data_IF_295306260952
#
_entry.id   IF_295306260952
#
_cell.length_a   1.000
_cell.length_b   1.000
_cell.length_c   1.000
_cell.angle_alpha   90.00
_cell.angle_beta   90.00
_cell.angle_gamma   90.00
#
_symmetry.space_group_name_H-M   'P 1'
#
loop_
_entity.id
_entity.type
_entity.pdbx_description
1 polymer ?
#
# COMPACT_ATOMS: atom_id res chain seq x y z
N UNK A 1 -30.87 -38.57 3.32
CA UNK A 1 -31.26 -37.24 3.75
C UNK A 1 -30.77 -36.05 3.05
N UNK A 2 -31.83 -35.81 3.10
CA UNK A 2 -32.08 -33.98 2.17
C UNK A 2 -31.77 -33.04 2.86
N UNK A 3 -30.56 -32.19 2.16
CA UNK A 3 -30.13 -30.74 2.63
C UNK A 3 -31.44 -29.33 2.23
N UNK A 4 -31.53 -28.44 3.24
CA UNK A 4 -32.55 -27.83 3.29
C UNK A 4 -31.62 -26.46 1.75
N UNK A 5 -32.44 -26.47 1.14
CA UNK A 5 -32.43 -25.17 -0.01
C UNK A 5 -32.45 -23.94 0.98
N UNK A 6 -31.44 -22.70 1.15
CA UNK A 6 -31.59 -22.06 1.33
C UNK A 6 -31.70 -20.45 0.22
N UNK A 7 -33.64 -20.70 0.02
CA UNK A 7 -33.68 -19.20 -0.75
C UNK A 7 -32.75 -17.86 0.64
N UNK A 8 -31.89 -17.25 -0.50
CA UNK A 8 -32.13 -15.73 -0.13
C UNK A 8 -32.61 -14.65 -0.60
N UNK A 9 -33.58 -14.52 0.04
CA UNK A 9 -34.58 -13.43 -1.11
C UNK A 9 -34.03 -12.11 -1.07
N UNK A 10 -34.34 -11.70 -2.45
CA UNK A 10 -33.91 -10.08 -2.82
C UNK A 10 -34.49 -9.02 -1.59
N UNK A 11 -34.04 -8.27 -1.34
CA UNK A 11 -34.30 -6.96 -0.70
C UNK A 11 -33.42 -6.06 -0.67
N UNK A 12 -32.93 -5.53 -1.92
CA UNK A 12 -32.41 -4.49 -1.74
C UNK A 12 -33.45 -3.13 -2.22
N UNK A 13 -33.56 -2.75 -0.42
CA UNK A 13 -34.48 -1.95 -0.31
C UNK A 13 -33.24 -0.67 -1.58
N UNK A 14 -34.36 0.36 -2.28
CA UNK A 14 -34.65 1.55 -3.14
C UNK A 14 -34.18 2.79 -1.45
N UNK A 15 -33.17 2.97 -1.51
CA UNK A 15 -33.10 3.64 -0.45
C UNK A 15 -31.72 4.45 -0.82
N UNK A 16 -31.43 5.21 -1.93
CA UNK A 16 -30.56 5.78 -2.13
C UNK A 16 -31.01 7.69 -2.28
N UNK A 17 -30.69 8.17 -0.96
CA UNK A 17 -30.98 9.52 -1.10
C UNK A 17 -30.11 10.05 -1.94
N UNK A 18 -30.60 10.95 -3.51
CA UNK A 18 -29.61 11.38 -4.10
C UNK A 18 -29.41 12.61 -3.68
N UNK A 19 -27.49 12.40 -3.37
CA UNK A 19 -26.47 12.94 -2.93
C UNK A 19 -26.74 14.30 -4.28
N UNK A 20 -27.21 15.08 -3.93
CA UNK A 20 -26.49 15.93 -5.49
C UNK A 20 -25.50 16.15 -5.84
N UNK A 21 -25.26 15.72 -6.70
CA UNK A 21 -24.47 15.57 -7.90
C UNK A 21 -23.09 16.60 -7.41
N UNK A 22 -22.35 16.69 -7.05
CA UNK A 22 -21.18 17.70 -6.71
C UNK A 22 -21.18 18.43 -8.32
N UNK A 23 -21.31 19.30 -8.95
CA UNK A 23 -20.87 19.78 -10.44
C UNK A 23 -20.14 19.58 -10.71
N UNK A 24 -19.97 18.73 -12.09
CA UNK A 24 -18.90 18.33 -13.07
C UNK A 24 -17.41 18.89 -12.84
N UNK A 25 -16.37 18.67 -12.39
CA UNK A 25 -15.04 19.04 -11.91
C UNK A 25 -14.88 20.05 -13.36
N UNK A 26 -14.89 21.06 -13.50
CA UNK A 26 -14.76 22.68 -14.24
C UNK A 26 -13.31 21.99 -14.56
N UNK A 27 -12.84 22.34 -16.15
CA UNK A 27 -11.52 21.85 -16.78
C UNK A 27 -10.53 22.22 -16.15
N UNK A 28 -9.47 21.39 -16.50
CA UNK A 28 -7.94 21.05 -15.52
C UNK A 28 -7.53 22.49 -15.74
N UNK A 29 -7.54 23.50 -15.08
CA UNK A 29 -7.00 24.65 -15.19
C UNK A 29 -5.94 24.15 -13.54
N UNK A 30 -4.58 24.56 -13.86
CA UNK A 30 -3.61 24.32 -12.97
C UNK A 30 -3.93 25.02 -11.96
N UNK A 31 -3.73 24.09 -10.34
CA UNK A 31 -3.85 24.87 -9.54
C UNK A 31 -2.68 25.24 -8.53
N UNK A 32 -2.28 27.06 -8.49
CA UNK A 32 -0.86 26.75 -7.93
C UNK A 32 -0.48 27.18 -6.64
N UNK A 33 -2.09 26.88 -5.95
CA UNK A 33 -1.48 26.83 -4.52
C UNK A 33 -1.01 25.69 -4.16
N UNK A 34 -1.27 24.52 -4.68
CA UNK A 34 -0.65 23.45 -4.47
C UNK A 34 0.53 22.81 -5.14
N UNK A 35 1.44 24.24 -5.61
CA UNK A 35 2.73 24.13 -5.90
C UNK A 35 3.50 24.30 -4.68
N UNK A 36 4.61 23.70 -5.15
CA UNK A 36 6.02 22.88 -4.07
C UNK A 36 6.73 24.33 -4.67
N UNK A 37 6.76 24.28 -5.63
CA UNK A 37 7.56 25.36 -6.51
C UNK A 37 8.36 24.35 -8.03
N UNK A 38 8.81 25.37 -8.88
CA UNK A 38 9.96 24.95 -10.25
C UNK A 38 10.95 23.94 -9.13
N UNK A 39 11.25 22.72 -9.33
CA UNK A 39 12.47 22.11 -8.55
C UNK A 39 12.47 20.39 -9.65
N UNK A 40 12.95 20.80 -11.26
CA UNK A 40 13.45 19.82 -12.28
C UNK A 40 14.82 18.85 -11.88
N UNK A 41 15.70 19.34 -10.54
CA UNK A 41 16.40 18.77 -10.34
C UNK A 41 16.14 18.21 -8.76
N UNK A 42 15.31 17.73 -8.26
CA UNK A 42 14.69 17.65 -6.54
C UNK A 42 16.20 17.28 -6.60
N UNK A 43 16.76 17.73 -5.73
CA UNK A 43 17.58 17.78 -4.91
C UNK A 43 17.00 17.70 -3.42
N UNK A 44 16.26 16.41 -3.17
CA UNK A 44 15.54 15.95 -1.67
C UNK A 44 16.58 16.93 -0.77
N UNK A 45 16.02 17.82 0.26
CA UNK A 45 16.38 17.88 1.97
C UNK A 45 15.65 16.95 1.87
N UNK A 46 16.32 15.86 2.97
CA UNK A 46 15.49 15.27 3.89
C UNK A 46 14.01 15.11 3.93
N UNK A 47 13.20 16.22 3.72
CA UNK A 47 11.53 16.48 3.82
C UNK A 47 10.86 16.59 2.69
N UNK A 48 11.55 16.45 1.44
CA UNK A 48 10.49 16.39 0.38
C UNK A 48 11.29 15.14 -0.55
N UNK A 49 10.05 14.47 -1.17
CA UNK A 49 10.59 13.08 -1.89
C UNK A 49 11.23 13.76 -3.81
N UNK A 50 12.31 13.30 -3.99
CA UNK A 50 12.77 13.99 -4.96
C UNK A 50 12.26 13.78 -6.27
N UNK A 51 11.97 14.90 -7.30
CA UNK A 51 11.41 14.87 -8.33
C UNK A 51 11.93 13.55 -9.33
N UNK A 52 11.03 12.84 -9.56
CA UNK A 52 11.36 11.62 -10.70
C UNK A 52 11.18 11.81 -11.93
N UNK A 53 11.65 12.96 -12.66
CA UNK A 53 12.23 13.00 -14.10
C UNK A 53 13.80 12.46 -14.23
N UNK A 54 14.41 12.07 -13.15
CA UNK A 54 15.85 12.40 -13.04
C UNK A 54 15.68 10.19 -13.36
N UNK A 55 15.14 9.99 -12.53
CA UNK A 55 14.48 8.39 -12.43
C UNK A 55 14.11 7.87 -13.64
N UNK A 56 13.29 8.37 -14.01
CA UNK A 56 12.19 8.05 -15.73
C UNK A 56 13.74 8.84 -16.74
N UNK A 57 14.36 9.55 -16.53
CA UNK A 57 15.69 9.29 -17.81
C UNK A 57 16.49 8.17 -17.60
N UNK A 58 16.66 8.04 -16.44
CA UNK A 58 17.63 7.48 -15.89
C UNK A 58 17.33 5.64 -16.49
N UNK A 59 15.77 5.37 -16.24
CA UNK A 59 15.19 4.05 -16.18
C UNK A 59 14.95 3.78 -17.75
N UNK A 60 14.97 5.08 -18.32
CA UNK A 60 14.50 4.86 -19.99
C UNK A 60 15.99 4.86 -20.71
N UNK A 61 17.34 5.36 -19.96
CA UNK A 61 18.58 4.87 -20.60
C UNK A 61 18.71 3.60 -20.35
N UNK A 62 18.15 3.18 -19.27
CA UNK A 62 18.82 1.86 -19.30
C UNK A 62 17.58 0.58 -20.06
N UNK A 63 16.63 0.88 -20.55
CA UNK A 63 15.50 0.17 -20.98
C UNK A 63 16.04 0.28 -22.64
N UNK A 64 17.24 1.46 -23.56
CA UNK A 64 17.09 1.53 -24.73
C UNK A 64 17.69 0.53 -25.65
N UNK A 65 18.23 -0.86 -24.81
CA UNK A 65 18.29 -1.97 -25.65
C UNK A 65 17.23 -2.73 -25.81
N UNK A 66 15.93 -2.36 -25.58
CA UNK A 66 14.52 -3.30 -24.95
C UNK A 66 13.65 -2.20 -25.61
N UNK A 67 13.54 -1.53 -26.24
CA UNK A 67 12.59 -0.12 -26.56
C UNK A 67 11.01 -1.20 -26.68
N UNK A 68 11.06 -1.70 -27.46
CA UNK A 68 9.52 -2.84 -27.73
C UNK A 68 9.11 -3.17 -26.54
N UNK A 69 10.09 -4.00 -26.30
CA UNK A 69 9.65 -4.65 -24.87
C UNK A 69 8.82 -3.93 -23.86
N UNK A 70 9.54 -2.82 -23.64
CA UNK A 70 9.78 -1.95 -22.15
C UNK A 70 8.53 -1.21 -22.72
N UNK A 71 7.80 -0.67 -24.08
CA UNK A 71 6.58 -0.19 -24.32
C UNK A 71 5.55 -1.36 -24.21
N UNK A 72 5.62 -2.84 -24.81
CA UNK A 72 4.72 -4.07 -24.76
C UNK A 72 4.36 -3.68 -22.98
N UNK A 73 5.20 -3.85 -22.20
CA UNK A 73 5.20 -3.93 -20.65
C UNK A 73 4.43 -3.12 -19.95
N UNK A 74 4.94 -1.69 -20.62
CA UNK A 74 3.92 -0.25 -20.17
C UNK A 74 2.82 -0.27 -20.33
N UNK A 75 2.56 -0.55 -21.59
CA UNK A 75 1.34 -0.13 -22.06
C UNK A 75 -0.04 -1.51 -22.36
N UNK A 76 0.29 -2.62 -21.94
CA UNK A 76 -0.27 -3.62 -22.06
C UNK A 76 -0.31 -4.97 -20.57
N UNK A 77 0.56 -4.73 -20.17
CA UNK A 77 1.47 -5.32 -18.71
C UNK A 77 0.28 -5.57 -17.97
N UNK A 78 0.32 -5.90 -16.96
CA UNK A 78 -0.36 -6.29 -15.24
C UNK A 78 1.13 -5.78 -14.77
N UNK A 79 0.77 -5.08 -13.52
CA UNK A 79 1.68 -4.13 -12.80
C UNK A 79 0.84 -5.32 -11.38
N UNK A 80 2.17 -5.75 -10.89
CA UNK A 80 2.18 -6.57 -9.41
C UNK A 80 2.75 -5.92 -8.40
N UNK A 81 3.62 -4.52 -8.46
CA UNK A 81 3.74 -3.93 -7.44
C UNK A 81 3.69 -3.76 -6.25
N UNK A 82 1.72 -3.50 -6.35
CA UNK A 82 0.98 -2.97 -5.21
C UNK A 82 -0.39 -3.28 -5.53
N UNK A 83 -0.82 -3.19 -4.45
CA UNK A 83 -2.47 -3.61 -4.42
C UNK A 83 -3.30 -2.92 -5.01
N UNK A 84 -2.75 -1.67 -5.79
CA UNK A 84 -3.09 -0.94 -7.08
C UNK A 84 -2.80 -0.71 -8.40
N UNK A 85 -2.25 -1.78 -8.63
CA UNK A 85 -1.24 -2.10 -9.65
C UNK A 85 -2.86 -2.19 -11.25
N UNK A 86 -2.08 -1.71 -12.33
CA UNK A 86 -3.29 -1.65 -13.27
C UNK A 86 -2.63 -2.32 -14.38
N UNK A 87 -3.13 -2.64 -15.69
CA UNK A 87 -2.75 -3.08 -16.44
C UNK A 87 -2.91 -1.94 -17.66
N UNK A 88 -1.66 -1.81 -18.24
CA UNK A 88 -1.39 -0.43 -19.27
C UNK A 88 -1.17 0.45 -18.54
N UNK A 89 -1.64 1.38 -19.23
CA UNK A 89 -1.48 2.93 -18.90
C UNK A 89 -2.65 3.44 -18.29
N UNK A 90 -3.74 2.60 -18.31
CA UNK A 90 -5.27 3.15 -18.06
C UNK A 90 -5.75 2.59 -16.71
N UNK A 91 -6.33 3.12 -16.13
CA UNK A 91 -7.30 2.55 -15.08
C UNK A 91 -8.53 3.13 -14.83
N UNK A 92 -9.40 2.18 -14.68
CA UNK A 92 -10.97 2.70 -14.73
C UNK A 92 -11.34 3.81 -13.31
N UNK A 93 -11.05 3.92 -12.81
CA UNK A 93 -11.32 4.66 -11.17
C UNK A 93 -10.40 6.13 -11.24
N UNK A 94 -9.47 6.61 -12.29
CA UNK A 94 -9.50 7.63 -12.51
C UNK A 94 -9.38 7.64 -13.89
N UNK A 95 -9.36 9.02 -14.66
CA UNK A 95 -8.64 9.23 -16.09
C UNK A 95 -7.15 9.60 -16.33
N UNK A 96 -6.79 9.68 -17.67
CA UNK A 96 -5.81 9.78 -18.28
C UNK A 96 -4.80 8.52 -17.55
N UNK A 97 -3.40 8.60 -17.84
CA UNK A 97 -2.66 8.10 -17.61
C UNK A 97 -1.94 7.52 -16.34
N UNK A 98 -1.75 5.99 -16.10
CA UNK A 98 -1.35 5.75 -14.83
C UNK A 98 -0.09 5.57 -14.86
N UNK A 99 1.19 5.98 -14.56
CA UNK A 99 2.52 5.96 -14.27
C UNK A 99 2.61 5.96 -12.95
N UNK A 100 3.67 4.82 -12.36
CA UNK A 100 4.66 5.23 -10.93
C UNK A 100 6.29 5.01 -11.51
N UNK A 101 6.71 5.17 -10.61
CA UNK A 101 8.39 5.01 -10.61
C UNK A 101 8.44 3.65 -10.12
N UNK A 102 7.83 3.31 -9.34
CA UNK A 102 8.22 1.61 -8.79
C UNK A 102 7.81 1.09 -10.19
N UNK A 103 6.77 0.72 -11.01
CA UNK A 103 6.46 0.16 -12.55
C UNK A 103 7.57 0.72 -13.34
N UNK A 104 8.25 1.45 -13.46
CA UNK A 104 9.40 1.73 -14.25
C UNK A 104 10.65 0.95 -13.53
N UNK A 105 10.55 1.18 -12.39
CA UNK A 105 11.78 0.50 -11.76
C UNK A 105 11.79 -1.52 -11.58
N UNK A 106 10.38 -1.68 -12.09
CA UNK A 106 10.02 -3.13 -11.38
C UNK A 106 10.68 -3.78 -13.38
N UNK A 107 10.85 -2.29 -14.37
CA UNK A 107 10.87 -3.07 -15.43
C UNK A 107 12.38 -3.58 -15.76
N UNK A 108 13.27 -2.98 -15.19
CA UNK A 108 14.41 -3.03 -15.00
C UNK A 108 14.90 -4.18 -14.75
N UNK A 109 14.15 -4.69 -13.64
CA UNK A 109 14.47 -6.53 -12.84
C UNK A 109 14.10 -6.96 -14.19
N UNK A 110 12.97 -6.73 -15.18
CA UNK A 110 12.27 -7.79 -15.88
C UNK A 110 13.64 -7.67 -17.49
N UNK A 111 14.16 -7.05 -17.33
CA UNK A 111 15.65 -6.71 -18.53
C UNK A 111 16.70 -6.46 -17.76
N UNK A 112 17.38 -7.15 -16.61
CA UNK A 112 18.06 -7.31 -16.34
C UNK A 112 19.16 -8.70 -17.22
N UNK A 113 20.35 -8.29 -16.99
CA UNK A 113 21.37 -9.89 -17.66
C UNK A 113 20.67 -10.73 -16.42
N UNK A 114 21.06 -12.10 -17.31
CA UNK A 114 21.39 -13.28 -16.52
C UNK A 114 22.52 -13.16 -15.84
N UNK A 115 22.53 -13.63 -14.21
CA UNK A 115 23.50 -13.49 -13.50
C UNK A 115 24.42 -15.16 -13.79
N UNK A 116 25.34 -14.34 -13.69
CA UNK A 116 26.63 -16.04 -13.97
C UNK A 116 26.87 -16.54 -13.00
N UNK A 117 26.70 -18.06 -12.98
CA UNK A 117 26.57 -19.01 -12.03
C UNK A 117 27.71 -18.79 -11.19
N UNK A 118 29.34 -18.33 -11.98
CA UNK A 118 30.37 -18.73 -11.60
C UNK A 118 30.29 -17.62 -10.65
N UNK A 119 30.18 -16.70 -10.35
CA UNK A 119 29.72 -15.33 -9.36
C UNK A 119 29.40 -15.58 -8.15
N UNK A 120 28.46 -16.67 -7.99
CA UNK A 120 27.89 -17.17 -6.80
C UNK A 120 28.86 -18.62 -5.90
N UNK A 121 30.13 -18.98 -6.57
CA UNK A 121 30.87 -19.84 -6.47
C UNK A 121 31.37 -19.77 -4.96
N UNK A 122 31.36 -18.28 -4.41
CA UNK A 122 32.22 -18.40 -3.36
C UNK A 122 30.90 -17.18 -2.46
N UNK A 123 30.14 -18.18 -1.33
CA UNK A 123 29.27 -17.26 -0.45
C UNK A 123 29.74 -16.00 0.21
N UNK A 124 31.55 -16.45 0.58
CA UNK A 124 31.94 -15.53 1.91
C UNK A 124 32.01 -13.76 0.99
N UNK A 125 32.84 -14.14 -0.44
CA UNK A 125 32.66 -13.06 -1.07
C UNK A 125 31.61 -12.21 -1.46
N UNK A 126 30.22 -12.68 -1.76
CA UNK A 126 29.48 -12.38 -1.64
C UNK A 126 28.97 -11.58 -0.16
N UNK A 127 29.03 -12.15 0.83
CA UNK A 127 28.93 -11.52 1.89
C UNK A 127 29.55 -10.05 1.95
N UNK A 128 31.11 -10.14 1.30
CA UNK A 128 31.49 -8.89 1.87
C UNK A 128 31.07 -7.51 0.80
N UNK A 129 29.95 -8.20 -0.22
CA UNK A 129 29.75 -6.89 -1.23
C UNK A 129 28.17 -6.29 -0.89
N UNK A 130 28.14 -4.64 -1.15
CA UNK A 130 26.91 -4.08 -0.65
C UNK A 130 25.73 -4.68 -1.96
N UNK A 131 24.57 -4.18 -1.29
CA UNK A 131 23.45 -4.90 -1.81
C UNK A 131 23.32 -4.02 -3.02
N UNK A 132 24.20 -3.22 -3.57
CA UNK A 132 23.80 -2.25 -4.98
C UNK A 132 24.87 -3.49 -5.81
N UNK A 133 25.93 -4.15 -4.92
CA UNK A 133 26.84 -4.83 -6.06
C UNK A 133 26.23 -6.06 -6.40
N UNK A 134 25.41 -6.84 -5.47
CA UNK A 134 24.81 -7.74 -5.63
C UNK A 134 23.53 -7.58 -6.66
N UNK A 135 23.07 -6.87 -6.62
CA UNK A 135 21.83 -6.51 -7.74
C UNK A 135 22.57 -6.45 -9.02
N UNK A 136 23.67 -5.54 -9.07
CA UNK A 136 24.21 -5.66 -10.75
C UNK A 136 24.96 -6.86 -10.83
N UNK A 137 24.92 -8.40 -10.02
CA UNK A 137 25.36 -9.53 -10.77
C UNK A 137 24.40 -10.00 -11.68
N UNK A 138 23.11 -9.73 -11.90
CA UNK A 138 22.04 -9.98 -12.60
C UNK A 138 20.80 -10.46 -11.75
N UNK A 139 20.05 -11.18 -12.45
CA UNK A 139 19.27 -11.88 -12.60
C UNK A 139 19.41 -13.61 -12.29
N UNK A 140 18.81 -13.85 -11.39
CA UNK A 140 18.84 -15.86 -11.34
C UNK A 140 17.71 -16.58 -11.68
N UNK A 141 18.38 -16.88 -13.27
CA UNK A 141 17.76 -17.74 -14.15
C UNK A 141 17.59 -19.38 -13.89
N UNK A 142 18.28 -19.74 -13.54
CA UNK A 142 18.80 -21.46 -12.98
C UNK A 142 18.54 -21.42 -11.60
N UNK A 143 18.04 -22.40 -10.86
CA UNK A 143 18.06 -23.41 -9.78
C UNK A 143 19.54 -23.24 -8.92
N UNK A 144 19.98 -22.86 -7.73
CA UNK A 144 21.52 -23.01 -7.13
C UNK A 144 21.04 -23.53 -6.42
N UNK A 145 22.03 -24.61 -5.98
CA UNK A 145 22.11 -24.78 -4.54
C UNK A 145 23.31 -24.54 -4.05
N UNK A 146 23.43 -24.51 -2.44
CA UNK A 146 24.47 -24.29 -1.91
C UNK A 146 24.15 -25.80 -0.52
N UNK A 147 25.09 -26.80 -0.45
CA UNK A 147 24.69 -27.46 0.48
C UNK A 147 25.52 -27.31 2.34
N UNK A 148 25.14 -27.65 2.95
CA UNK A 148 26.58 -27.54 4.62
C UNK A 148 27.70 -27.89 3.80
N UNK A 149 28.59 -26.62 4.27
CA UNK A 149 30.10 -27.14 3.66
C UNK A 149 30.51 -26.96 2.64
N UNK A 150 30.15 -26.40 1.92
CA UNK A 150 30.07 -25.95 0.71
C UNK A 150 30.31 -24.77 0.16
N UNK A 151 31.36 -24.40 -0.74
CA UNK A 151 31.83 -23.09 0.02
C UNK A 151 31.24 -22.14 -1.05
N UNK A 152 30.16 -22.22 -2.03
CA UNK A 152 29.14 -21.60 -2.88
C UNK A 152 28.47 -22.33 -3.27
N UNK A 153 27.07 -21.86 -4.59
CA UNK A 153 25.91 -21.64 -5.33
C UNK A 153 26.83 -22.70 -6.01
N UNK A 154 26.33 -23.75 -6.54
CA UNK A 154 26.01 -23.92 -7.87
C UNK A 154 25.21 -24.38 -8.59
N UNK A 155 24.48 -24.57 -10.14
CA UNK A 155 23.63 -24.56 -10.33
C UNK A 155 23.32 -26.16 -10.55
N UNK A 156 22.00 -25.90 -10.49
CA UNK A 156 21.39 -27.15 -10.46
C UNK A 156 20.23 -27.46 -11.75
N UNK A 157 19.46 -28.72 -12.41
CA UNK A 157 18.35 -28.96 -13.24
C UNK A 157 17.36 -28.44 -12.17
N UNK A 158 15.96 -27.78 -12.93
CA UNK A 158 14.54 -27.53 -12.28
C UNK A 158 14.30 -29.12 -11.61
N UNK A 159 14.56 -30.07 -12.35
CA UNK A 159 13.89 -31.90 -11.63
C UNK A 159 14.91 -31.90 -10.39
N UNK A 160 16.02 -32.05 -10.50
CA UNK A 160 16.64 -31.53 -9.33
C UNK A 160 16.83 -30.80 -7.84
N UNK A 161 16.66 -29.75 -8.64
CA UNK A 161 15.76 -29.13 -7.53
C UNK A 161 14.40 -29.26 -7.07
N UNK A 162 13.70 -29.74 -8.15
CA UNK A 162 12.41 -30.30 -7.18
C UNK A 162 12.19 -31.28 -6.59
N UNK A 163 13.08 -31.92 -7.41
CA UNK A 163 12.90 -33.84 -6.31
C UNK A 163 13.76 -33.41 -5.07
N UNK A 164 14.49 -32.40 -5.12
CA UNK A 164 15.24 -32.18 -3.14
C UNK A 164 14.38 -32.12 -2.30
N UNK A 165 13.71 -30.66 -3.16
CA UNK A 165 12.71 -30.51 -2.16
C UNK A 165 11.44 -31.06 -1.71
N UNK A 166 10.90 -32.02 -2.72
CA UNK A 166 10.12 -32.92 -2.57
C UNK A 166 10.65 -33.82 -1.29
N UNK A 167 11.64 -34.45 -1.51
CA UNK A 167 12.63 -35.40 -0.47
C UNK A 167 12.65 -34.28 0.90
N UNK A 168 12.79 -32.90 0.62
CA UNK A 168 12.97 -32.68 1.75
C UNK A 168 11.55 -32.23 2.96
N UNK A 169 10.53 -32.07 2.02
CA UNK A 169 9.19 -32.00 2.44
C UNK A 169 9.03 -33.52 3.35
N UNK A 170 9.03 -34.51 2.12
CA UNK A 170 8.79 -35.90 3.02
C UNK A 170 9.38 -36.18 3.83
N UNK A 171 10.96 -35.75 4.08
CA UNK A 171 11.42 -36.38 5.16
C UNK A 171 10.81 -35.58 6.58
N UNK A 172 10.88 -34.33 6.20
CA UNK A 172 9.89 -33.34 7.58
C UNK A 172 8.90 -33.89 7.99
N UNK A 173 7.64 -34.14 7.03
CA UNK A 173 6.73 -34.24 7.05
C UNK A 173 5.47 -33.23 7.30
N UNK A 174 4.35 -33.50 7.31
CA UNK A 174 3.77 -32.00 7.13
C UNK A 174 3.80 -31.30 7.94
N UNK A 175 3.73 -31.87 9.45
CA UNK A 175 3.71 -30.84 11.15
C UNK A 175 4.98 -30.03 10.70
N UNK A 176 5.94 -30.89 10.65
CA UNK A 176 7.33 -30.30 10.73
C UNK A 176 7.64 -28.81 9.17
N UNK A 177 6.70 -29.09 8.31
CA UNK A 177 6.45 -27.94 7.19
C UNK A 177 6.11 -26.68 7.29
N UNK A 178 6.68 -25.68 7.32
CA UNK A 178 6.06 -24.32 6.73
C UNK A 178 6.18 -23.93 5.67
N UNK A 179 4.70 -23.10 4.98
CA UNK A 179 4.73 -22.92 3.43
C UNK A 179 4.27 -21.11 4.13
N UNK A 180 5.23 -20.54 3.85
CA UNK A 180 5.32 -18.59 4.24
C UNK A 180 5.12 -18.04 2.53
N UNK A 181 4.19 -17.34 2.37
CA UNK A 181 3.82 -16.93 0.50
C UNK A 181 3.95 -15.53 1.10
N UNK A 182 4.95 -14.92 -0.25
CA UNK A 182 4.46 -13.12 0.08
C UNK A 182 3.23 -12.70 -0.28
N UNK A 183 3.36 -12.14 0.49
CA UNK A 183 1.91 -10.77 -0.32
C UNK A 183 1.78 -9.71 -1.21
N UNK A 184 3.20 -10.29 -2.16
CA UNK A 184 2.57 -9.75 -3.35
C UNK A 184 3.88 -9.92 -4.65
N UNK A 185 3.60 -9.84 -5.48
CA UNK A 185 4.15 -10.43 -6.68
C UNK A 185 3.79 -11.74 -6.92
N UNK A 186 3.04 -12.13 -6.54
CA UNK A 186 2.35 -13.67 -6.94
C UNK A 186 0.89 -13.52 -6.62
N UNK A 187 -0.03 -13.77 -7.89
CA UNK A 187 -1.20 -13.85 -8.62
C UNK A 187 -1.99 -14.94 -7.09
N UNK A 188 -3.36 -14.45 -7.48
CA UNK A 188 -4.25 -14.90 -6.51
C UNK A 188 -4.77 -16.60 -6.75
N UNK A 189 -4.22 -16.83 -8.30
CA UNK A 189 -4.41 -18.54 -8.68
C UNK A 189 -2.95 -19.11 -8.47
N UNK A 190 -2.12 -18.58 -8.04
CA UNK A 190 -0.83 -18.84 -7.20
C UNK A 190 -1.23 -19.12 -5.87
N UNK A 191 -2.01 -18.74 -5.29
CA UNK A 191 -1.96 -18.65 -3.61
C UNK A 191 -3.02 -19.53 -4.10
N UNK A 192 -3.80 -19.91 -4.38
CA UNK A 192 -4.72 -21.13 -3.98
C UNK A 192 -4.30 -22.30 -4.97
N UNK A 193 -3.46 -22.09 -5.45
CA UNK A 193 -2.80 -23.53 -5.74
C UNK A 193 -1.61 -23.79 -4.36
N UNK A 194 -0.90 -23.03 -4.33
CA UNK A 194 -0.25 -23.29 -3.30
C UNK A 194 -0.66 -23.62 -1.87
N UNK A 195 -1.82 -22.78 -1.64
CA UNK A 195 -2.61 -23.42 -0.35
C UNK A 195 -3.24 -25.01 -0.60
N UNK A 196 -3.61 -25.83 -1.41
CA UNK A 196 -4.03 -26.60 -2.03
C UNK A 196 -2.99 -27.47 -2.12
N UNK A 197 -2.02 -27.41 -2.68
CA UNK A 197 -1.13 -28.26 -2.55
C UNK A 197 -0.29 -28.35 -1.33
N UNK A 198 -0.40 -27.53 -0.41
CA UNK A 198 0.26 -27.71 0.97
C UNK A 198 -1.10 -28.63 1.53
N UNK A 199 -2.17 -28.48 1.62
CA UNK A 199 -2.64 -29.32 2.35
C UNK A 199 -2.64 -30.91 1.39
N UNK A 200 -2.89 -31.01 -0.08
CA UNK A 200 -2.84 -32.41 -0.41
C UNK A 200 -0.83 -33.31 0.28
N UNK A 201 -0.32 -32.44 0.66
CA UNK A 201 0.85 -32.64 1.17
C UNK A 201 0.86 -32.55 3.14
N UNK A 202 -0.24 -32.43 3.05
CA UNK A 202 -0.24 -32.90 4.95
C UNK A 202 0.41 -31.62 5.74
N UNK A 203 0.53 -30.46 4.43
CA UNK A 203 0.81 -29.21 5.50
C UNK A 203 0.26 -27.98 6.22
N UNK A 204 -0.06 -27.97 7.39
CA UNK A 204 -0.61 -27.39 7.92
C UNK A 204 -0.39 -25.57 7.97
N UNK A 205 0.34 -25.79 8.69
CA UNK A 205 1.32 -24.74 8.75
C UNK A 205 1.33 -23.60 7.34
N UNK A 206 0.22 -22.91 6.78
CA UNK A 206 0.43 -21.89 6.06
C UNK A 206 0.00 -20.48 5.94
N UNK A 207 1.11 -19.65 5.96
CA UNK A 207 0.65 -18.42 6.10
C UNK A 207 1.46 -17.33 4.98
N UNK A 208 1.24 -15.92 5.34
CA UNK A 208 1.54 -15.00 4.42
C UNK A 208 2.09 -14.08 5.27
N UNK A 209 2.89 -12.77 4.72
CA UNK A 209 3.33 -11.47 5.24
C UNK A 209 1.86 -10.70 5.57
N UNK A 210 1.06 -11.18 4.99
CA UNK A 210 -1.06 -10.42 5.52
C UNK A 210 -0.65 -10.77 6.27
N UNK A 211 -0.39 -11.68 7.55
CA UNK A 211 -0.61 -11.93 9.05
C UNK A 211 -0.11 -10.45 9.91
N UNK A 212 1.20 -9.95 9.91
CA UNK A 212 1.39 -8.52 9.86
C UNK A 212 1.45 -7.44 9.53
N UNK A 213 0.74 -7.70 8.82
CA UNK A 213 0.75 -6.53 7.45
C UNK A 213 -0.64 -5.88 7.78
N UNK A 214 -1.87 -6.25 7.62
CA UNK A 214 -3.18 -6.12 7.47
C UNK A 214 -4.12 -6.66 8.70
N UNK A 215 -3.74 -7.68 9.01
CA UNK A 215 -4.96 -9.05 9.91
C UNK A 215 -5.27 -8.60 10.84
N UNK A 216 -4.90 -7.42 11.93
CA UNK A 216 -5.08 -6.72 12.80
C UNK A 216 -6.23 -5.52 12.18
N UNK A 217 -5.71 -5.05 11.26
CA UNK A 217 -7.23 -4.08 10.76
C UNK A 217 -8.36 -4.96 9.75
N UNK A 218 -8.00 -6.12 9.64
CA UNK A 218 -8.95 -7.11 9.12
C UNK A 218 -10.19 -7.80 10.03
N UNK A 219 -9.12 -7.95 11.30
CA UNK A 219 -10.18 -7.79 12.68
C UNK A 219 -11.23 -7.06 12.93
N UNK A 220 -10.08 -6.07 12.98
CA UNK A 220 -11.36 -4.68 13.77
C UNK A 220 -11.97 -4.22 12.64
N UNK A 221 -12.01 -4.08 11.17
CA UNK A 221 -13.24 -4.12 10.68
C UNK A 221 -14.32 -4.65 10.00
N UNK A 222 -14.08 -6.74 10.40
CA UNK A 222 -14.90 -7.25 10.78
C UNK A 222 -15.65 -7.37 11.95
N UNK A 223 -15.04 -6.53 12.44
CA UNK A 223 -15.62 -6.44 14.22
C UNK A 223 -16.67 -5.16 14.33
N UNK A 224 -16.10 -4.06 13.58
CA UNK A 224 -16.44 -2.29 13.82
C UNK A 224 -18.00 -2.89 12.74
N UNK A 225 -17.61 -3.13 11.39
CA UNK A 225 -18.42 -2.74 10.41
C UNK A 225 -19.04 -3.79 9.52
N UNK A 226 -18.73 -5.44 10.06
CA UNK A 226 -19.09 -6.53 9.67
C UNK A 226 -18.18 -7.10 8.35
N UNK A 227 -17.37 -6.05 7.79
CA UNK A 227 -16.85 -6.57 6.62
C UNK A 227 -15.13 -6.59 6.80
N UNK A 228 -14.52 -7.68 6.26
CA UNK A 228 -13.23 -7.66 6.75
C UNK A 228 -12.32 -6.68 5.52
N UNK A 229 -12.74 -5.92 4.82
CA UNK A 229 -12.05 -5.23 3.57
C UNK A 229 -13.01 -3.80 3.88
N UNK A 230 -12.35 -2.96 2.78
CA UNK A 230 -12.81 -1.71 2.64
C UNK A 230 -13.88 -1.70 2.13
N UNK A 231 -15.33 -0.90 2.59
CA UNK A 231 -16.53 -0.95 1.69
C UNK A 231 -16.51 0.76 1.14
N UNK A 232 -15.71 0.95 1.10
CA UNK A 232 -14.92 2.57 -0.05
C UNK A 232 -14.38 2.63 -1.25
N UNK A 233 -15.15 2.88 -2.41
CA UNK A 233 -13.93 3.02 -3.28
C UNK A 233 -12.92 3.90 -3.80
N UNK A 234 -11.87 3.71 -4.81
CA UNK A 234 -11.40 5.06 -4.96
C UNK A 234 -11.98 6.39 -5.32
N UNK A 235 -13.29 6.09 -5.90
CA UNK A 235 -14.27 7.57 -6.79
C UNK A 235 -14.59 7.65 -5.30
N UNK A 236 -14.60 7.49 -3.89
CA UNK A 236 -14.89 8.36 -2.72
C UNK A 236 -13.90 9.24 -2.10
N UNK A 237 -12.55 8.89 -2.20
CA UNK A 237 -11.75 8.92 -2.19
C UNK A 237 -11.50 10.57 -2.73
N UNK A 238 -11.70 10.74 -4.23
CA UNK A 238 -11.92 12.33 -5.02
C UNK A 238 -13.05 12.75 -4.79
N UNK A 239 -13.85 12.36 -4.00
CA UNK A 239 -15.16 13.46 -3.64
C UNK A 239 -15.30 13.94 -2.32
N UNK A 240 -14.11 13.20 -0.88
CA UNK A 240 -14.36 13.22 0.23
C UNK A 240 -13.72 14.89 0.19
N UNK A 241 -14.57 15.27 1.24
CA UNK A 241 -13.73 16.72 1.61
C UNK A 241 -12.49 17.05 2.42
N UNK A 242 -12.53 15.33 3.06
CA UNK A 242 -11.10 15.44 4.38
C UNK A 242 -10.92 14.25 3.87
N UNK A 243 -9.51 13.67 3.78
CA UNK A 243 -8.87 12.61 3.97
C UNK A 243 -7.70 12.41 4.88
N UNK A 244 -7.85 11.35 5.95
CA UNK A 244 -7.15 11.40 7.11
C UNK A 244 -6.27 10.04 6.66
N UNK A 245 -4.65 10.30 7.12
CA UNK A 245 -4.03 9.39 6.51
C UNK A 245 -3.09 8.77 8.02
N UNK A 246 -3.80 7.75 8.96
CA UNK A 246 -3.05 7.12 9.84
C UNK A 246 -2.14 6.27 9.62
N UNK A 247 -1.01 6.14 10.02
CA UNK A 247 0.42 5.33 10.32
C UNK A 247 0.33 5.03 8.49
N UNK A 248 0.42 5.63 7.55
CA UNK A 248 0.61 5.34 6.26
C UNK A 248 1.48 6.38 5.88
N UNK A 249 1.95 5.64 4.77
CA UNK A 249 2.94 6.09 3.53
C UNK A 249 3.02 5.31 2.00
N UNK A 250 1.47 6.19 1.63
CA UNK A 250 1.37 5.84 0.62
C UNK A 250 2.12 6.00 -1.11
N UNK A 251 3.22 7.47 -0.74
CA UNK A 251 4.19 7.66 -1.04
C UNK A 251 4.85 6.11 -1.30
N UNK A 252 5.39 5.73 -0.98
CA UNK A 252 6.67 4.22 -1.04
C UNK A 252 5.32 2.89 -1.19
N UNK A 253 4.46 2.71 -0.72
CA UNK A 253 3.49 1.27 -0.34
C UNK A 253 2.28 1.20 -1.00
N UNK A 254 1.65 2.41 -1.68
CA UNK A 254 1.08 2.60 -2.95
C UNK A 254 1.37 3.58 -3.98
N UNK A 255 1.90 3.83 -4.26
CA UNK A 255 2.69 5.25 -5.17
C UNK A 255 1.92 5.41 -6.21
N UNK A 256 0.49 4.34 -6.65
CA UNK A 256 -0.37 4.89 -7.86
C UNK A 256 -1.39 5.74 -7.13
N UNK A 257 -1.70 5.19 -5.40
CA UNK A 257 -2.57 6.15 -4.53
C UNK A 257 -2.03 7.55 -4.85
N UNK A 258 -1.45 7.98 -4.57
CA UNK A 258 -0.80 9.67 -4.49
C UNK A 258 -1.40 10.31 -5.64
N UNK A 259 -2.01 9.42 -7.01
CA UNK A 259 -2.60 10.14 -8.24
C UNK A 259 -3.78 10.81 -7.86
N UNK A 260 -4.60 9.66 -6.91
CA UNK A 260 -6.04 10.00 -6.45
C UNK A 260 -5.59 10.99 -5.62
N UNK A 261 -4.72 10.85 -4.43
CA UNK A 261 -4.48 12.10 -3.48
C UNK A 261 -4.46 13.64 -3.87
N UNK A 262 -3.43 13.65 -5.24
CA UNK A 262 -3.68 14.75 -5.87
C UNK A 262 -4.62 15.20 -6.96
N UNK A 263 -6.13 14.19 -7.20
CA UNK A 263 -7.09 14.83 -8.14
C UNK A 263 -7.72 15.46 -7.20
N UNK A 264 -7.73 14.33 -6.00
CA UNK A 264 -8.93 14.97 -4.98
C UNK A 264 -8.47 16.36 -4.24
N UNK A 265 -6.94 16.54 -4.11
CA UNK A 265 -6.77 18.12 -3.36
C UNK A 265 -7.14 18.86 -4.53
N UNK A 266 -6.58 18.55 -6.04
CA UNK A 266 -7.27 19.62 -6.89
C UNK A 266 -8.61 19.91 -7.24
N UNK A 267 -9.68 19.26 -6.40
CA UNK A 267 -11.36 19.09 -6.34
C UNK A 267 -11.15 19.94 -4.55
N UNK A 268 -10.22 20.23 -4.06
CA UNK A 268 -10.00 20.93 -2.74
C UNK A 268 -10.10 20.32 -1.49
N UNK A 269 -10.17 18.78 -1.50
CA UNK A 269 -9.82 17.81 -0.54
C UNK A 269 -8.54 18.20 0.55
N UNK A 270 -8.84 18.34 1.84
CA UNK A 270 -7.87 18.45 2.79
C UNK A 270 -6.95 17.12 3.30
N UNK A 271 -6.32 16.80 3.47
CA UNK A 271 -5.57 15.84 4.00
C UNK A 271 -4.84 15.94 4.97
N UNK A 272 -5.24 15.35 6.27
CA UNK A 272 -4.79 15.26 7.45
C UNK A 272 -3.63 14.03 7.68
N UNK A 273 -2.47 14.46 8.22
CA UNK A 273 -1.41 13.18 8.01
C UNK A 273 -1.31 12.68 9.90
N UNK A 274 -1.38 11.62 10.41
CA UNK A 274 -1.43 10.99 11.80
C UNK A 274 -0.31 9.97 11.71
N UNK A 275 0.79 10.43 12.03
CA UNK A 275 2.15 10.00 12.10
C UNK A 275 3.19 10.54 12.50
N UNK A 276 3.57 9.60 13.49
CA UNK A 276 4.87 9.74 14.20
C UNK A 276 5.98 10.91 13.46
N UNK A 277 6.17 10.28 12.41
CA UNK A 277 7.02 10.95 11.31
C UNK A 277 6.71 11.72 10.21
N UNK A 278 6.10 12.94 9.81
CA UNK A 278 5.84 13.36 8.48
C UNK A 278 6.92 12.92 7.35
N UNK A 279 6.56 11.88 6.73
CA UNK A 279 7.05 10.96 5.69
C UNK A 279 7.44 12.18 4.45
N UNK A 280 8.87 11.97 3.76
CA UNK A 280 9.19 13.21 2.77
C UNK A 280 7.88 13.37 1.68
N UNK A 281 7.38 11.99 1.36
CA UNK A 281 6.32 11.97 0.05
C UNK A 281 4.80 12.57 0.48
N UNK A 282 4.86 12.31 1.71
CA UNK A 282 3.31 13.55 2.15
C UNK A 282 3.78 14.55 2.22
N UNK A 283 4.78 15.33 2.65
CA UNK A 283 5.29 17.12 2.72
C UNK A 283 4.87 17.52 1.20
N UNK A 284 5.28 16.40 0.02
CA UNK A 284 5.73 16.73 -1.37
C UNK A 284 5.72 15.67 -2.21
N UNK A 285 5.00 15.87 -2.92
CA UNK A 285 4.64 14.67 -4.03
C UNK A 285 5.04 14.85 -5.69
N UNK A 286 5.70 14.68 -6.54
CA UNK A 286 5.58 15.00 -8.13
C UNK A 286 5.23 13.63 -8.36
N UNK A 287 4.05 13.73 -9.05
CA UNK A 287 2.96 12.37 -9.74
C UNK A 287 3.51 12.63 -11.24
N UNK A 288 3.80 11.92 -12.12
CA UNK A 288 4.79 11.32 -12.83
C UNK A 288 4.22 11.65 -14.14
N UNK A 289 2.63 11.28 -14.12
CA UNK A 289 1.79 11.16 -14.82
C UNK A 289 0.63 12.50 -15.24
N UNK A 290 1.21 13.61 -14.26
CA UNK A 290 0.39 14.72 -14.28
C UNK A 290 1.60 15.61 -14.55
N UNK A 291 1.19 16.76 -15.52
CA UNK A 291 1.99 17.46 -15.93
C UNK A 291 2.77 18.25 -15.21
N UNK A 292 1.23 18.97 -14.60
CA UNK A 292 1.52 20.36 -14.06
C UNK A 292 2.38 19.83 -12.23
N UNK A 293 1.79 18.47 -11.36
CA UNK A 293 2.35 18.18 -10.27
C UNK A 293 3.97 17.51 -11.32
N UNK A 294 4.37 17.13 -12.08
CA UNK A 294 5.67 16.71 -12.38
C UNK A 294 6.61 17.94 -12.70
N UNK A 295 6.59 19.12 -13.19
CA UNK A 295 6.60 19.80 -13.28
C UNK A 295 6.88 20.87 -11.93
N UNK A 296 5.82 21.01 -10.79
CA UNK A 296 6.02 21.86 -10.16
C UNK A 296 5.85 21.27 -8.56
N UNK A 297 5.13 19.95 -8.26
CA UNK A 297 4.98 18.96 -7.48
C UNK A 297 3.99 19.62 -6.68
N UNK A 298 3.50 19.00 -5.92
CA UNK A 298 2.27 18.79 -4.97
C UNK A 298 2.25 18.87 -3.50
N UNK A 299 1.73 19.60 -3.02
CA UNK A 299 1.79 20.09 -1.47
C UNK A 299 0.63 19.07 -0.63
N UNK A 300 1.06 17.94 -0.20
CA UNK A 300 0.06 16.80 0.04
C UNK A 300 -0.48 17.14 1.27
N UNK A 301 0.43 17.45 2.50
CA UNK A 301 -0.09 16.76 3.76
C UNK A 301 -0.88 18.79 3.72
N UNK A 302 -1.86 18.82 4.35
CA UNK A 302 -2.46 20.02 4.75
C UNK A 302 -2.21 20.05 6.64
N UNK A 303 -2.62 18.83 7.40
CA UNK A 303 -2.67 18.97 8.92
C UNK A 303 -1.20 18.10 8.98
N UNK A 304 -0.57 17.54 10.32
CA UNK A 304 0.40 16.93 10.56
C UNK A 304 -0.01 16.69 12.46
N UNK A 305 -0.26 15.76 12.54
CA UNK A 305 -0.46 15.08 13.71
C UNK A 305 0.59 14.34 14.17
N UNK A 306 1.61 14.37 14.76
CA UNK A 306 3.01 13.19 15.33
C UNK A 306 2.49 12.36 16.48
N UNK A 307 1.27 11.98 16.30
CA UNK A 307 1.50 10.78 17.66
C UNK A 307 2.30 10.08 17.72
N UNK A 308 2.72 9.82 19.28
CA UNK A 308 3.26 8.97 19.34
C UNK A 308 3.49 7.58 19.51
N UNK A 309 4.44 6.74 19.00
CA UNK A 309 3.68 4.90 18.65
C UNK A 309 3.21 4.44 19.66
N UNK A 310 2.35 3.97 19.53
CA UNK A 310 1.28 3.60 20.46
C UNK A 310 0.26 4.15 21.14
N UNK A 311 -0.14 5.30 20.86
CA UNK A 311 -0.32 6.63 21.20
C UNK A 311 -1.72 6.15 20.61
N UNK A 312 -2.20 5.49 19.90
CA UNK A 312 -3.27 6.08 18.50
C UNK A 312 -4.75 5.44 19.37
N UNK A 313 -4.73 4.64 20.01
CA UNK A 313 -6.18 4.91 20.64
C UNK A 313 -6.26 5.93 21.71
N UNK A 314 -5.08 6.24 22.54
CA UNK A 314 -5.76 7.35 23.28
C UNK A 314 -5.72 8.89 22.56
N UNK A 315 -5.36 9.27 21.22
CA UNK A 315 -5.36 10.00 20.42
C UNK A 315 -6.89 9.94 19.99
N UNK A 316 -7.14 9.07 19.35
CA UNK A 316 -9.04 8.60 18.58
C UNK A 316 -9.53 9.13 19.80
N UNK A 317 -9.73 8.36 20.92
CA UNK A 317 -10.43 8.97 22.16
C UNK A 317 -10.30 10.44 21.94
N UNK A 318 -9.13 10.88 22.30
CA UNK A 318 -9.13 12.45 22.52
C UNK A 318 -9.79 13.37 21.56
N UNK A 319 -9.79 12.85 20.80
CA UNK A 319 -10.77 13.75 19.39
C UNK A 319 -12.21 13.16 19.44
N UNK A 320 -12.41 12.06 19.20
CA UNK A 320 -13.91 11.73 19.96
C UNK A 320 -14.23 12.38 21.16
N UNK A 321 -13.83 12.83 22.32
CA UNK A 321 -14.12 13.42 23.41
C UNK A 321 -14.53 14.53 23.10
N UNK A 322 -13.81 15.24 22.28
CA UNK A 322 -13.51 16.80 21.88
C UNK A 322 -14.94 17.08 21.01
N UNK A 323 -14.95 15.97 19.67
CA UNK A 323 -16.31 15.96 18.94
C UNK A 323 -18.12 15.88 19.79
N UNK A 324 -17.76 15.22 20.94
CA UNK A 324 -18.78 15.04 21.62
C UNK A 324 -18.71 16.12 22.69
N UNK A 325 -17.90 16.43 23.50
CA UNK A 325 -17.84 17.58 24.09
C UNK A 325 -18.41 19.11 23.76
N UNK A 326 -18.04 18.94 22.22
CA UNK A 326 -18.44 20.31 21.48
C UNK A 326 -19.67 20.33 20.85
N UNK A 327 -20.70 19.01 20.94
CA UNK A 327 -21.93 19.00 19.87
C UNK A 327 -21.28 18.93 18.48
N UNK A 328 -20.27 18.22 18.31
CA UNK A 328 -19.77 18.13 16.48
C UNK A 328 -20.02 17.23 15.91
N UNK A 329 -21.20 15.84 16.44
CA UNK A 329 -21.41 14.62 16.33
C UNK A 329 -22.62 14.49 15.10
N UNK A 330 -22.96 13.88 14.44
CA UNK A 330 -24.16 14.10 13.47
C UNK A 330 -24.91 13.32 14.33
N UNK A 331 -25.26 13.12 15.05
CA UNK A 331 -26.30 12.52 15.59
C UNK A 331 -27.53 11.80 15.03
N UNK A 332 -28.21 12.60 13.90
CA UNK A 332 -28.61 11.56 12.95
C UNK A 332 -28.45 10.24 12.16
N UNK A 333 -27.08 10.81 11.82
CA UNK A 333 -26.29 9.75 11.29
C UNK A 333 -25.82 8.62 12.53
N UNK A 334 -25.59 8.86 13.77
CA UNK A 334 -25.33 8.17 14.35
C UNK A 334 -26.63 7.47 15.05
N UNK A 335 -27.71 7.98 15.00
CA UNK A 335 -28.71 7.00 15.26
C UNK A 335 -29.72 6.02 14.68
N UNK A 336 -29.23 6.57 12.95
CA UNK A 336 -30.00 5.72 12.18
C UNK A 336 -29.05 4.57 11.24
N UNK A 337 -27.40 4.57 11.94
CA UNK A 337 -26.07 3.66 11.27
C UNK A 337 -25.36 3.43 11.98
N UNK A 338 -25.51 3.54 12.99
CA UNK A 338 -24.73 2.55 14.17
C UNK A 338 -24.97 2.25 15.58
N UNK A 339 -24.27 1.49 16.28
CA UNK A 339 -25.04 0.78 17.50
C UNK A 339 -23.48 0.98 18.66
N UNK A 340 -24.05 0.96 19.87
CA UNK A 340 -22.72 1.04 20.96
C UNK A 340 -22.49 2.49 21.37
N UNK A 341 -23.18 3.33 20.77
CA UNK A 341 -23.43 5.16 21.35
C UNK A 341 -23.73 5.71 22.78
N UNK A 342 -24.00 4.82 23.08
CA UNK A 342 -24.26 5.24 24.79
C UNK A 342 -23.36 4.93 25.49
N UNK A 343 -22.71 3.02 25.47
CA UNK A 343 -21.71 3.15 26.04
C UNK A 343 -20.41 3.77 25.92
N UNK A 344 -20.05 3.69 24.47
CA UNK A 344 -18.85 4.82 24.17
C UNK A 344 -19.02 6.10 24.43
N UNK A 345 -20.00 7.12 24.48
CA UNK A 345 -20.13 8.43 24.97
C UNK A 345 -19.96 8.18 26.62
N UNK A 346 -20.59 6.87 27.24
CA UNK A 346 -20.54 6.93 28.94
C UNK A 346 -18.90 7.15 29.09
N UNK A 347 -18.08 6.03 28.36
CA UNK A 347 -16.75 5.76 28.45
C UNK A 347 -15.74 7.19 28.11
N UNK A 348 -15.94 7.71 26.97
CA UNK A 348 -15.65 9.02 26.79
C UNK A 348 -15.85 10.15 27.90
N UNK A 349 -17.20 10.18 28.81
CA UNK A 349 -17.32 11.40 29.88
C UNK A 349 -16.73 10.52 30.80
N UNK A 350 -16.25 9.58 31.30
CA UNK A 350 -15.21 9.42 32.47
C UNK A 350 -13.94 9.27 31.83
N UNK A 351 -13.43 9.51 30.59
CA UNK A 351 -11.83 10.23 30.56
C UNK A 351 -11.44 11.67 30.71
N UNK A 352 -10.20 11.55 31.09
CA UNK A 352 -9.62 12.68 31.57
C UNK A 352 -9.34 13.35 29.88
N UNK A 353 -9.25 14.52 29.37
CA UNK A 353 -8.65 14.77 27.44
C UNK A 353 -7.31 14.95 27.87
N UNK A 354 -6.99 15.58 29.32
CA UNK A 354 -5.12 16.31 29.21
C UNK A 354 -4.56 14.58 29.01
N UNK A 355 -5.07 13.59 29.91
CA UNK A 355 -4.36 12.48 29.91
C UNK A 355 -4.45 11.47 28.64
N UNK A 356 -5.52 11.65 27.78
CA UNK A 356 -5.56 11.30 26.88
C UNK A 356 -4.54 11.74 25.85
N UNK A 357 -4.34 13.10 25.36
CA UNK A 357 -3.31 13.65 24.96
C UNK A 357 -2.03 14.02 25.09
N UNK A 358 -1.27 13.39 26.71
CA UNK A 358 -0.36 13.13 27.30
C UNK A 358 0.26 11.96 27.10
N UNK A 359 -0.88 10.63 26.62
CA UNK A 359 -0.64 9.34 25.91
C UNK A 359 -0.03 9.48 24.99
N UNK A 360 -1.28 10.35 23.83
CA UNK A 360 -0.72 10.10 22.49
C UNK A 360 0.64 11.21 22.15
N UNK A 361 0.83 11.69 23.51
CA UNK A 361 2.32 12.64 23.21
C UNK A 361 2.17 14.07 22.52
N UNK A 362 0.94 14.49 22.59
CA UNK A 362 0.31 15.51 22.17
C UNK A 362 -0.02 16.48 23.40
N UNK A 363 -0.47 17.94 22.30
CA UNK A 363 -0.61 18.81 23.67
C UNK A 363 -2.20 18.71 23.17
N UNK A 364 -2.96 19.35 24.52
CA UNK A 364 -4.31 19.77 23.97
C UNK A 364 -5.22 20.02 23.18
N UNK A 365 -4.56 21.59 22.13
CA UNK A 365 -4.67 22.10 21.49
C UNK A 365 -4.67 21.68 19.81
N UNK A 366 -3.75 20.75 20.04
CA UNK A 366 -3.33 19.58 18.65
C UNK A 366 -4.24 18.84 18.25
N UNK A 367 -5.32 18.17 19.74
CA UNK A 367 -6.30 17.22 19.42
C UNK A 367 -7.37 18.11 19.48
N UNK A 368 -7.46 19.20 19.53
CA UNK A 368 -8.71 20.09 19.61
C UNK A 368 -8.74 20.40 17.93
N UNK A 369 -7.41 20.81 17.39
CA UNK A 369 -7.08 21.30 15.89
C UNK A 369 -7.32 20.22 14.69
N UNK A 370 -7.12 19.38 15.18
CA UNK A 370 -7.83 18.27 14.40
C UNK A 370 -8.95 18.03 14.45
N UNK A 371 -9.91 17.85 15.67
CA UNK A 371 -10.99 17.89 15.62
C UNK A 371 -11.58 18.98 15.14
#
# INVERSE_FOLDING_TARGET
>A
MDAPGDAVGDAVGDGASRAEARPARRGRRWNRSLWVGLRPYGIGSGTVKPNHFKDMARIAWQHRRHPVYAWRVLSRGVCDGCALGVAGFHDWTIDGVHLCTTRLELLSVNTADELDPAGMADAAALRSRTNRELRALGRLAHPMRRRAGERGFSRVSWDDALAEVADGIRRAGGERTALYLTSRGITNEVYYVAGKAARAMGVASVDSAARVCHAPSTVALREAIGAAATTCSLQDVLEADLVVLIGSNPANNQPVFMKHLYEAKRGGTKVAVVNPYLEPGLVAYWVPSSPESALFGTKICDLHVPVRPGGDVAFLHAVLKVLVERDLVDMDFVGAHTAGWEELAADLAGRDLADLARTAGLAVAEVEAFA
#
